data_IF_896232398135
#
_entry.id   IF_896232398135
#
_cell.length_a   1.000
_cell.length_b   1.000
_cell.length_c   1.000
_cell.angle_alpha   90.00
_cell.angle_beta   90.00
_cell.angle_gamma   90.00
#
_symmetry.space_group_name_H-M   'P 1'
#
loop_
_entity.id
_entity.type
_entity.pdbx_description
1 polymer ?
#
# COMPACT_ATOMS: atom_id res chain seq x y z
N UNK A 1 -5.38 8.18 1.57
CA UNK A 1 -4.31 7.47 1.65
C UNK A 1 -3.86 7.22 -0.27
N UNK A 2 -2.95 8.14 -0.78
CA UNK A 2 -2.85 7.87 -2.24
C UNK A 2 -1.49 7.31 -2.38
N UNK A 3 -1.60 6.19 -2.52
CA UNK A 3 0.22 5.29 -3.13
C UNK A 3 0.25 5.96 -4.32
N UNK A 4 1.90 6.03 -4.86
CA UNK A 4 2.40 5.96 -6.38
C UNK A 4 1.75 4.84 -7.01
N UNK A 5 2.26 3.36 -7.44
CA UNK A 5 1.69 2.27 -7.88
C UNK A 5 2.49 1.11 -7.10
N UNK A 6 1.58 0.19 -7.16
CA UNK A 6 2.18 -0.96 -6.78
C UNK A 6 3.40 -1.84 -7.33
N UNK A 7 4.05 -2.31 -6.39
CA UNK A 7 5.52 -2.87 -7.19
C UNK A 7 4.85 -3.98 -7.70
N UNK A 8 6.20 -4.74 -8.41
CA UNK A 8 5.95 -6.35 -9.07
C UNK A 8 5.28 -7.00 -8.18
N UNK A 9 3.94 -7.74 -8.53
CA UNK A 9 3.84 -9.05 -7.93
C UNK A 9 4.74 -9.67 -7.20
N UNK A 10 5.93 -10.47 -7.96
CA UNK A 10 7.02 -11.38 -7.71
C UNK A 10 7.47 -10.24 -5.84
N UNK A 11 7.28 -9.27 -5.57
CA UNK A 11 7.47 -8.55 -4.51
C UNK A 11 6.79 -8.69 -3.43
N UNK A 12 5.27 -8.62 -3.55
CA UNK A 12 4.10 -8.62 -2.45
C UNK A 12 4.25 -9.59 -1.44
N UNK A 13 3.90 -9.45 -0.12
CA UNK A 13 4.13 -10.18 0.51
C UNK A 13 2.62 -10.48 1.17
N UNK A 14 1.64 -9.89 0.91
CA UNK A 14 0.26 -9.53 0.77
C UNK A 14 -0.31 -9.13 0.11
N UNK A 15 -1.36 -9.64 -0.23
CA UNK A 15 -2.08 -9.10 -1.76
C UNK A 15 -3.44 -8.08 -1.42
N UNK A 16 -2.96 -6.82 -1.15
CA UNK A 16 -3.23 -5.60 -0.58
C UNK A 16 -2.41 -4.59 -0.61
N UNK A 17 -3.08 -3.09 -0.53
CA UNK A 17 -1.96 -1.89 -0.63
C UNK A 17 -0.72 -2.18 0.26
N UNK A 18 0.51 -1.36 -0.13
CA UNK A 18 1.89 -1.37 0.37
C UNK A 18 2.06 -2.84 0.78
N UNK A 19 2.08 -3.81 -0.20
CA UNK A 19 2.55 -5.39 -0.13
C UNK A 19 3.72 -5.71 -0.09
N UNK A 20 4.84 -4.65 -0.38
CA UNK A 20 6.18 -4.96 -0.09
C UNK A 20 6.59 -4.87 1.64
N UNK A 21 7.45 -5.78 2.14
CA UNK A 21 7.38 -6.65 3.52
C UNK A 21 8.64 -4.95 3.90
N UNK A 22 9.40 -5.15 3.19
CA UNK A 22 10.26 -3.73 3.62
C UNK A 22 9.36 -2.07 3.43
N UNK A 23 8.44 -2.18 3.05
CA UNK A 23 7.61 -0.81 3.45
C UNK A 23 7.41 -0.51 4.40
N UNK A 24 7.73 0.60 5.29
CA UNK A 24 7.43 0.73 6.59
C UNK A 24 5.93 1.64 6.93
N UNK A 25 5.00 1.64 5.61
CA UNK A 25 3.93 2.57 5.89
C UNK A 25 3.15 1.76 7.38
N UNK A 26 3.14 0.12 6.99
CA UNK A 26 1.88 -0.17 8.17
C UNK A 26 2.29 -0.11 9.26
N UNK A 27 3.82 -0.31 9.59
CA UNK A 27 4.70 0.00 10.87
C UNK A 27 4.50 1.30 11.57
N UNK A 28 4.47 2.41 10.60
CA UNK A 28 4.40 3.39 10.90
C UNK A 28 2.93 4.09 11.22
N UNK A 29 1.66 3.30 10.94
CA UNK A 29 0.34 3.27 11.51
C UNK A 29 0.70 2.50 13.02
N UNK A 30 1.27 1.68 13.03
CA UNK A 30 1.01 0.83 14.10
C UNK A 30 1.95 1.61 15.21
N UNK A 31 2.83 2.18 14.73
CA UNK A 31 3.40 3.29 16.00
C UNK A 31 2.53 4.13 16.61
N UNK A 32 2.22 4.66 15.45
CA UNK A 32 0.93 6.25 15.04
C UNK A 32 -0.04 6.07 16.14
N UNK A 33 -0.92 4.90 15.65
CA UNK A 33 -1.92 4.27 16.53
C UNK A 33 -2.33 3.63 17.75
N UNK A 34 -1.63 2.82 17.62
CA UNK A 34 -1.03 1.87 18.68
C UNK A 34 0.13 1.69 19.89
N UNK A 35 1.02 2.98 19.12
CA UNK A 35 2.25 2.91 19.74
C UNK A 35 2.97 1.18 20.23
N UNK A 36 2.66 0.50 18.96
CA UNK A 36 3.54 -0.90 18.46
C UNK A 36 3.84 -1.09 17.03
N UNK A 37 5.23 -1.40 16.29
CA UNK A 37 5.63 -0.60 15.54
C UNK A 37 4.84 -2.53 14.83
N UNK A 38 5.19 -3.49 15.27
CA UNK A 38 4.57 -4.85 14.85
C UNK A 38 3.07 -5.16 14.50
N UNK A 39 2.43 -4.23 15.38
CA UNK A 39 0.87 -4.58 15.35
C UNK A 39 0.15 -4.62 14.15
N UNK A 40 0.96 -4.46 12.86
CA UNK A 40 0.03 -4.96 11.55
C UNK A 40 1.21 -6.58 11.21
N UNK A 41 1.75 -6.57 11.25
CA UNK A 41 2.35 -8.05 11.08
C UNK A 41 1.29 -9.16 11.26
N UNK A 42 1.48 -10.21 10.45
CA UNK A 42 1.09 -11.35 10.39
C UNK A 42 1.82 -12.31 11.87
N UNK A 43 1.09 -13.34 12.30
CA UNK A 43 1.88 -14.09 13.53
C UNK A 43 2.97 -14.20 13.27
N UNK A 44 3.59 -14.79 12.41
CA UNK A 44 4.78 -15.41 11.92
C UNK A 44 5.92 -14.35 11.66
N UNK A 45 5.38 -12.88 11.42
CA UNK A 45 6.12 -11.81 11.14
C UNK A 45 7.09 -12.30 9.75
N UNK A 46 6.08 -12.48 8.84
CA UNK A 46 6.86 -12.69 7.66
C UNK A 46 6.39 -12.09 6.30
N UNK A 47 4.93 -11.31 7.04
CA UNK A 47 4.16 -10.93 5.97
C UNK A 47 3.54 -9.59 6.91
N UNK A 48 2.47 -8.64 6.75
CA UNK A 48 1.24 -7.92 7.05
C UNK A 48 0.34 -9.16 7.00
N UNK A 49 -0.85 -8.44 8.23
CA UNK A 49 -2.15 -9.27 8.58
C UNK A 49 -3.26 -8.13 8.00
N UNK A 50 -3.44 -8.69 6.60
CA UNK A 50 -4.27 -7.94 5.57
C UNK A 50 -5.46 -7.43 6.26
N UNK A 51 -6.54 -8.45 7.19
CA UNK A 51 -7.93 -8.65 7.34
C UNK A 51 -7.76 -7.49 8.50
N UNK A 52 -6.99 -7.67 9.36
CA UNK A 52 -6.48 -6.38 11.00
C UNK A 52 -6.32 -5.26 9.98
N UNK A 53 -5.67 -5.42 8.61
CA UNK A 53 -5.40 -3.80 8.52
C UNK A 53 -7.01 -3.45 7.63
N UNK A 54 -7.30 -4.04 7.06
CA UNK A 54 -8.97 -3.55 6.54
C UNK A 54 -9.79 -3.34 7.77
N UNK A 55 -10.06 -4.33 8.28
CA UNK A 55 -10.63 -3.94 10.19
C UNK A 55 -10.16 -2.66 10.30
N UNK A 56 -9.18 -2.14 10.97
CA UNK A 56 -8.45 -0.77 11.24
C UNK A 56 -8.76 0.11 10.16
N UNK A 57 -8.58 0.18 8.91
CA UNK A 57 -8.95 1.63 8.09
C UNK A 57 -10.20 1.45 8.02
N UNK A 58 -11.38 0.34 8.05
CA UNK A 58 -12.60 0.65 7.98
C UNK A 58 -13.18 1.29 9.03
N UNK A 59 -12.58 0.85 10.49
CA UNK A 59 -12.64 1.59 11.73
C UNK A 59 -12.20 2.72 11.90
N UNK A 60 -11.50 3.38 11.13
CA UNK A 60 -11.09 4.83 11.45
C UNK A 60 -11.29 5.93 10.20
N UNK A 61 -12.30 5.08 9.34
CA UNK A 61 -12.52 6.03 8.05
C UNK A 61 -11.62 6.11 6.89
N UNK A 62 -10.64 5.24 6.86
CA UNK A 62 -8.81 5.80 6.09
C UNK A 62 -9.32 4.56 4.89
N UNK A 63 -9.41 5.23 3.50
CA UNK A 63 -9.68 4.92 2.87
C UNK A 63 -8.20 4.94 1.65
N UNK A 64 -7.83 3.56 0.99
CA UNK A 64 -6.49 3.67 0.15
C UNK A 64 -7.01 3.07 -0.62
N UNK A 65 -5.54 3.74 -1.86
CA UNK A 65 -5.76 4.09 -3.39
C UNK A 65 -4.41 4.38 -3.85
N UNK A 66 -4.51 4.06 -5.08
CA UNK A 66 -3.05 4.43 -5.52
C UNK A 66 -3.29 5.47 -6.84
N UNK A 67 -2.09 6.64 -7.18
CA UNK A 67 -2.21 7.74 -8.06
C UNK A 67 -2.65 7.34 -9.53
N UNK A 68 -1.89 6.20 -10.26
CA UNK A 68 -1.97 5.98 -11.14
C UNK A 68 -2.86 4.61 -11.56
N UNK A 69 -4.00 5.03 -12.37
CA UNK A 69 -4.84 3.34 -12.89
C UNK A 69 -3.94 2.21 -13.95
N UNK A 70 -3.32 2.67 -14.78
CA UNK A 70 -2.01 2.48 -15.24
C UNK A 70 -0.50 3.18 -15.89
N UNK A 71 0.20 1.93 -15.64
CA UNK A 71 1.54 2.43 -15.58
C UNK A 71 2.22 1.37 -16.29
N UNK A 72 3.25 1.68 -17.41
CA UNK A 72 4.43 1.08 -17.80
C UNK A 72 5.37 1.26 -16.92
N UNK A 73 5.90 0.08 -16.25
CA UNK A 73 7.12 0.02 -15.61
C UNK A 73 8.45 -0.10 -16.36
N UNK A 74 9.42 0.51 -16.60
CA UNK A 74 10.52 1.12 -17.31
C UNK A 74 12.04 0.20 -17.14
N UNK A 75 11.96 0.00 -16.10
CA UNK A 75 12.63 -0.86 -15.02
C UNK A 75 12.24 -1.85 -14.11
N UNK A 76 12.89 -3.17 -14.06
CA UNK A 76 12.38 -4.33 -13.03
C UNK A 76 12.03 -3.98 -11.84
N UNK A 77 12.25 -3.16 -11.06
CA UNK A 77 12.56 -2.71 -9.75
C UNK A 77 11.12 -2.01 -9.26
N UNK A 78 11.21 -2.19 -7.48
CA UNK A 78 10.29 -1.43 -7.34
C UNK A 78 10.66 0.17 -7.05
N UNK A 79 11.56 0.70 -7.73
CA UNK A 79 11.75 1.92 -7.62
C UNK A 79 10.34 2.78 -8.44
N UNK A 80 10.15 4.35 -7.99
CA UNK A 80 9.00 4.45 -8.83
C UNK A 80 9.84 5.88 -9.83
N UNK A 81 11.35 5.91 -9.61
CA UNK A 81 11.70 6.69 -10.88
C UNK A 81 11.95 6.67 -12.39
N UNK A 82 10.98 5.21 -12.80
CA UNK A 82 11.38 4.90 -13.73
C UNK A 82 9.82 4.38 -14.46
N UNK A 83 8.42 5.05 -14.21
CA UNK A 83 7.02 4.75 -14.22
C UNK A 83 7.04 5.67 -15.48
N UNK A 84 6.12 5.80 -16.23
CA UNK A 84 5.47 6.11 -17.24
C UNK A 84 3.77 6.08 -16.88
N UNK A 85 3.08 6.92 -16.67
CA UNK A 85 1.68 7.19 -16.30
C UNK A 85 1.09 7.02 -17.64
N UNK A 86 0.43 5.93 -17.91
CA UNK A 86 -0.26 5.75 -18.84
C UNK A 86 -2.14 6.21 -18.73
N UNK A 87 -2.59 5.78 -17.81
CA UNK A 87 -3.83 6.33 -16.79
C UNK A 87 -3.50 6.86 -15.68
N UNK A 88 -3.56 8.33 -15.80
CA UNK A 88 -3.63 8.72 -14.55
C UNK A 88 -5.15 8.64 -13.35
N UNK A 89 -5.23 8.66 -12.44
CA UNK A 89 -6.69 8.19 -11.46
C UNK A 89 -7.07 9.89 -11.93
N UNK A 90 -8.33 9.20 -12.26
CA UNK A 90 -9.57 10.81 -12.40
C UNK A 90 -10.04 11.13 -10.55
N UNK A 91 -9.23 11.74 -10.02
CA UNK A 91 -9.84 12.08 -8.61
C UNK A 91 -11.25 12.90 -8.78
N UNK A 92 -11.29 13.71 -9.87
CA UNK A 92 -13.05 14.09 -9.50
C UNK A 92 -13.66 13.20 -9.23
N UNK A 93 -13.77 12.22 -10.01
CA UNK A 93 -14.78 11.15 -10.09
C UNK A 93 -14.99 10.65 -8.83
N UNK A 94 -13.93 10.05 -7.94
CA UNK A 94 -13.64 9.73 -6.83
C UNK A 94 -14.05 10.31 -5.94
N UNK A 95 -13.99 11.73 -5.70
CA UNK A 95 -14.69 12.65 -5.07
C UNK A 95 -16.09 12.93 -5.00
N UNK A 96 -16.76 13.45 -6.06
CA UNK A 96 -17.84 13.49 -6.59
C UNK A 96 -19.17 12.42 -5.68
#
# INVERSE_FOLDING_TARGET
MLGSFPPPKAKWKMDFYYPNFQNDMWRILGLAFFNEKDYFLSENKFSFDKEKIMEFLSLKGIAVCDTAHEVHRLKGNASDNFLEIVTPLNLENILS
#
